data_IF_351264039337
#
_entry.id   IF_351264039337
#
_cell.length_a   1.000
_cell.length_b   1.000
_cell.length_c   1.000
_cell.angle_alpha   90.00
_cell.angle_beta   90.00
_cell.angle_gamma   90.00
#
_symmetry.space_group_name_H-M   'P 1'
#
loop_
_entity.id
_entity.type
_entity.pdbx_description
1 polymer ?
#
# COMPACT_ATOMS: atom_id res chain seq x y z
N UNK A 1 13.28 25.95 -7.26
CA UNK A 1 12.34 27.53 -6.29
C UNK A 1 11.35 26.38 -7.38
N UNK A 2 10.73 24.97 -6.97
CA UNK A 2 9.28 24.40 -7.56
C UNK A 2 8.14 25.71 -7.11
N UNK A 3 7.49 26.05 -8.26
CA UNK A 3 6.55 26.70 -8.55
C UNK A 3 5.21 26.39 -7.92
N UNK A 4 4.46 27.27 -7.21
CA UNK A 4 3.24 26.45 -6.19
C UNK A 4 2.33 25.57 -6.88
N UNK A 5 2.29 25.92 -8.09
CA UNK A 5 1.79 24.64 -8.95
C UNK A 5 2.23 23.45 -9.06
N UNK A 6 3.46 23.31 -9.10
CA UNK A 6 4.45 21.69 -8.81
C UNK A 6 4.09 21.29 -7.85
N UNK A 7 4.26 22.22 -6.80
CA UNK A 7 3.86 21.62 -5.27
C UNK A 7 2.69 21.31 -5.04
N UNK A 8 1.57 22.00 -5.34
CA UNK A 8 0.14 21.28 -5.43
C UNK A 8 -0.04 20.45 -6.38
N UNK A 9 0.41 19.77 -7.61
CA UNK A 9 0.52 18.88 -8.12
C UNK A 9 1.16 17.46 -7.65
N UNK A 10 2.23 17.80 -7.42
CA UNK A 10 2.61 16.50 -5.71
C UNK A 10 1.80 15.92 -4.82
N UNK A 11 1.62 17.36 -3.98
CA UNK A 11 0.31 16.88 -3.17
C UNK A 11 -0.71 16.05 -3.25
N UNK A 12 -1.11 16.50 -4.52
CA UNK A 12 -2.77 15.56 -5.06
C UNK A 12 -1.82 14.32 -5.54
N UNK A 13 -0.94 14.12 -6.07
CA UNK A 13 -0.49 12.50 -6.30
C UNK A 13 -0.42 11.62 -5.11
N UNK A 14 0.43 12.65 -4.19
CA UNK A 14 0.59 12.11 -3.48
C UNK A 14 -0.31 11.25 -2.04
N UNK A 15 -1.72 12.67 -2.10
CA UNK A 15 -3.06 12.29 -1.31
C UNK A 15 -3.38 11.05 -1.97
N UNK A 16 -3.47 10.84 -3.53
CA UNK A 16 -4.32 9.98 -3.95
C UNK A 16 -3.80 8.41 -4.26
N UNK A 17 -2.39 8.41 -3.97
CA UNK A 17 -1.46 7.27 -3.78
C UNK A 17 -2.07 6.68 -2.20
N UNK A 18 -1.67 7.48 -1.56
CA UNK A 18 -1.88 7.90 0.56
C UNK A 18 -3.34 6.92 0.33
N UNK A 19 -3.87 7.46 -0.34
CA UNK A 19 -5.88 6.78 -0.67
C UNK A 19 -5.59 5.61 -0.59
N UNK A 20 -5.64 5.19 -2.10
CA UNK A 20 -5.66 3.99 -2.81
C UNK A 20 -4.80 3.02 -2.10
N UNK A 21 -3.43 3.52 -1.66
CA UNK A 21 -2.46 2.58 -0.60
C UNK A 21 -3.24 2.26 0.39
N UNK A 22 -4.17 2.94 1.10
CA UNK A 22 -4.98 2.78 2.42
C UNK A 22 -5.80 1.95 2.26
N UNK A 23 -6.62 2.11 0.80
CA UNK A 23 -7.99 1.41 0.32
C UNK A 23 -7.37 0.04 -0.01
N UNK A 24 -5.86 -0.47 -0.35
CA UNK A 24 -5.85 -1.98 -0.87
C UNK A 24 -5.05 -2.48 0.78
N UNK A 25 -4.12 -2.16 1.67
CA UNK A 25 -4.05 -2.33 2.74
C UNK A 25 -5.67 -2.98 3.79
N UNK A 26 -6.33 -1.92 3.62
CA UNK A 26 -7.75 -2.16 4.07
C UNK A 26 -8.74 -3.46 3.26
N UNK A 27 -8.54 -3.85 2.19
CA UNK A 27 -8.86 -5.03 1.17
C UNK A 27 -7.96 -6.04 1.75
N UNK A 28 -6.72 -5.94 1.91
CA UNK A 28 -6.13 -7.16 2.41
C UNK A 28 -6.62 -7.71 3.82
N UNK A 29 -6.95 -6.67 4.82
CA UNK A 29 -7.68 -7.39 6.18
C UNK A 29 -8.94 -7.82 6.37
N UNK A 30 -9.58 -6.78 5.20
CA UNK A 30 -11.45 -7.40 4.95
C UNK A 30 -11.31 -8.78 4.08
N UNK A 31 -10.53 -8.59 3.31
CA UNK A 31 -10.69 -10.13 2.46
C UNK A 31 -10.08 -11.14 2.33
N UNK A 32 -8.88 -11.10 2.90
CA UNK A 32 -7.64 -11.80 3.12
C UNK A 32 -8.20 -13.14 3.79
N UNK A 33 -9.10 -12.82 5.21
CA UNK A 33 -9.58 -14.36 5.73
C UNK A 33 -9.91 -14.86 5.38
N UNK A 34 -11.52 -14.26 4.43
CA UNK A 34 -12.27 -14.78 3.29
C UNK A 34 -11.81 -15.88 2.62
N UNK A 35 -11.07 -14.87 1.69
CA UNK A 35 -10.28 -15.81 0.82
C UNK A 35 -9.31 -16.75 1.06
N UNK A 36 -8.73 -17.05 2.23
CA UNK A 36 -8.23 -18.08 2.66
C UNK A 36 -8.74 -19.31 3.43
N UNK A 37 -10.07 -18.76 3.86
CA UNK A 37 -11.25 -20.38 4.29
C UNK A 37 -12.19 -20.52 2.72
N UNK A 38 -12.04 -19.88 1.79
CA UNK A 38 -12.80 -20.10 0.42
C UNK A 38 -12.20 -20.79 -0.57
N UNK A 39 -10.86 -20.75 -0.08
CA UNK A 39 -9.42 -21.46 -0.76
C UNK A 39 -8.60 -22.71 -0.70
N UNK A 40 -8.74 -22.56 0.54
CA UNK A 40 -7.85 -23.17 1.18
C UNK A 40 -8.63 -24.18 2.29
N UNK A 41 -10.02 -24.55 2.15
CA UNK A 41 -10.97 -25.55 3.22
C UNK A 41 -10.14 -26.78 3.10
N UNK A 42 -9.90 -26.83 4.01
CA UNK A 42 -9.28 -28.57 4.05
C UNK A 42 -7.93 -28.40 4.27
N UNK A 43 -7.60 -27.22 3.80
CA UNK A 43 -5.73 -27.24 3.75
C UNK A 43 -5.26 -27.12 5.26
N UNK A 44 -6.11 -26.18 5.49
CA UNK A 44 -5.42 -25.36 6.90
C UNK A 44 -5.90 -26.31 8.21
N UNK A 45 -6.23 -27.06 8.13
CA UNK A 45 -7.22 -27.96 9.23
C UNK A 45 -8.34 -27.18 9.48
N UNK A 46 -9.30 -27.93 10.49
CA UNK A 46 -10.86 -27.92 10.66
C UNK A 46 -10.41 -26.36 11.75
N UNK A 47 -10.99 -25.45 11.13
CA UNK A 47 -11.04 -23.92 12.00
C UNK A 47 -10.64 -22.68 11.74
N UNK A 48 -11.15 -21.32 12.23
CA UNK A 48 -10.59 -20.30 12.31
C UNK A 48 -8.75 -20.21 13.17
N UNK A 49 -8.42 -21.05 13.79
CA UNK A 49 -7.03 -21.35 14.48
C UNK A 49 -6.38 -20.93 12.79
N UNK A 50 -6.53 -22.09 12.27
CA UNK A 50 -5.74 -22.25 10.48
C UNK A 50 -5.30 -21.12 9.58
N UNK A 51 -6.68 -20.52 9.28
CA UNK A 51 -7.01 -18.98 8.97
C UNK A 51 -6.28 -18.00 9.91
N UNK A 52 -6.36 -18.03 11.01
CA UNK A 52 -5.84 -16.73 11.69
C UNK A 52 -4.68 -16.85 11.82
N UNK A 53 -3.47 -17.66 11.91
CA UNK A 53 -2.26 -18.40 12.11
C UNK A 53 -1.98 -17.79 10.57
N UNK A 54 -1.95 -17.89 9.76
CA UNK A 54 -1.82 -17.64 8.27
C UNK A 54 -1.90 -15.86 7.84
N UNK A 55 -2.88 -15.30 8.35
CA UNK A 55 -3.14 -14.01 8.70
C UNK A 55 -2.04 -13.09 9.31
N UNK A 56 -1.90 -13.55 11.00
CA UNK A 56 -1.21 -13.10 11.57
C UNK A 56 0.39 -13.12 11.16
N UNK A 57 0.76 -14.11 10.48
CA UNK A 57 1.99 -14.66 9.74
C UNK A 57 2.28 -13.79 8.61
N UNK A 58 1.45 -13.12 7.63
CA UNK A 58 1.37 -12.16 6.38
C UNK A 58 1.65 -10.97 7.51
N UNK A 59 0.95 -10.41 8.40
CA UNK A 59 1.30 -8.83 9.04
C UNK A 59 2.37 -9.34 9.38
N UNK A 60 2.81 -10.14 10.42
CA UNK A 60 4.05 -9.61 10.94
C UNK A 60 5.03 -9.92 10.29
N UNK A 61 4.98 -10.38 8.89
CA UNK A 61 6.16 -10.21 7.44
C UNK A 61 6.09 -8.79 7.16
N UNK A 62 4.91 -8.47 7.43
CA UNK A 62 4.51 -6.40 6.65
C UNK A 62 5.73 -6.05 7.97
N UNK A 63 5.48 -6.08 8.98
CA UNK A 63 5.85 -5.36 10.10
C UNK A 63 7.08 -4.83 9.96
N UNK A 64 7.90 -6.64 9.64
CA UNK A 64 9.42 -6.44 9.57
C UNK A 64 9.72 -5.92 8.20
N UNK A 65 8.93 -5.69 7.15
CA UNK A 65 9.29 -5.05 6.30
C UNK A 65 9.05 -3.75 6.29
N UNK A 66 7.97 -3.29 7.15
CA UNK A 66 8.53 -1.49 7.30
C UNK A 66 9.32 -1.30 7.77
N UNK A 67 9.88 -1.88 8.48
CA UNK A 67 11.60 -0.99 9.03
C UNK A 67 12.42 -1.46 7.76
N UNK A 68 12.18 -2.37 6.99
CA UNK A 68 13.30 -2.59 5.77
C UNK A 68 13.10 -1.54 4.98
N UNK A 69 11.92 -1.42 4.72
CA UNK A 69 10.90 0.00 3.88
C UNK A 69 12.01 1.19 4.44
N UNK A 70 11.61 1.56 5.91
CA UNK A 70 12.66 3.06 6.46
C UNK A 70 13.75 2.82 5.88
N UNK A 71 14.86 1.55 6.16
CA UNK A 71 16.26 1.93 5.54
C UNK A 71 16.59 2.24 4.23
N UNK A 72 15.82 1.30 3.52
CA UNK A 72 15.34 1.87 2.05
C UNK A 72 15.57 3.13 1.50
N UNK A 73 14.41 3.84 2.25
CA UNK A 73 14.13 5.33 2.38
C UNK A 73 15.05 6.64 2.95
N UNK A 74 16.15 5.41 3.81
CA UNK A 74 17.18 6.18 4.12
C UNK A 74 18.35 6.78 3.59
N UNK A 75 18.05 4.91 2.68
CA UNK A 75 19.72 5.13 1.85
C UNK A 75 19.79 4.79 0.15
N UNK A 76 18.35 5.42 -0.56
CA UNK A 76 18.01 5.88 -1.61
C UNK A 76 17.09 6.66 -1.74
N UNK A 77 17.00 7.01 -3.38
CA UNK A 77 16.37 8.31 -3.78
C UNK A 77 14.48 7.96 -3.19
N UNK A 78 13.79 8.62 -2.41
CA UNK A 78 12.69 8.14 -1.76
C UNK A 78 11.39 7.96 -2.92
N UNK A 79 11.52 8.91 -4.32
CA UNK A 79 10.74 8.28 -5.42
C UNK A 79 11.19 7.33 -6.12
N UNK A 80 12.48 6.76 -5.96
CA UNK A 80 12.68 5.15 -6.21
C UNK A 80 11.89 4.40 -5.29
N UNK A 81 12.35 4.16 -4.03
CA UNK A 81 11.72 3.86 -3.10
C UNK A 81 10.05 3.38 -3.54
N UNK A 82 9.43 4.56 -3.24
CA UNK A 82 8.36 4.08 -3.43
C UNK A 82 7.32 4.03 -5.03
N UNK A 83 8.12 4.26 -5.96
CA UNK A 83 7.90 3.70 -6.91
C UNK A 83 7.70 2.16 -7.52
N UNK A 84 8.96 1.84 -6.91
CA UNK A 84 9.81 0.33 -7.56
C UNK A 84 8.36 -0.03 -6.27
N UNK A 85 7.70 0.13 -5.23
CA UNK A 85 7.05 -0.38 -3.96
C UNK A 85 5.78 -0.78 -4.84
N UNK A 86 5.49 0.48 -5.38
CA UNK A 86 3.92 0.39 -6.22
C UNK A 86 4.25 -0.01 -7.56
N UNK A 87 5.25 -0.29 -8.02
CA UNK A 87 5.41 -1.31 -9.25
C UNK A 87 5.55 -2.63 -9.21
N UNK A 88 6.02 -3.13 -7.88
CA UNK A 88 5.80 -4.55 -7.58
C UNK A 88 4.42 -5.13 -6.88
N UNK A 89 3.62 -3.90 -5.80
CA UNK A 89 2.41 -4.16 -5.71
C UNK A 89 1.39 -4.39 -7.04
N UNK A 90 1.65 -4.15 -8.60
CA UNK A 90 0.62 -4.59 -9.45
C UNK A 90 0.75 -6.25 -9.40
N UNK A 91 2.15 -6.55 -9.80
CA UNK A 91 2.44 -8.18 -9.92
C UNK A 91 1.57 -8.60 -8.81
N UNK A 92 2.45 -8.46 -7.71
CA UNK A 92 1.32 -9.16 -6.29
C UNK A 92 -0.48 -9.24 -6.26
N UNK A 93 -0.86 -7.77 -6.85
CA UNK A 93 -2.09 -8.40 -6.67
C UNK A 93 -3.07 -9.16 -7.45
N UNK A 94 -1.99 -9.10 -8.57
CA UNK A 94 -2.45 -9.98 -9.84
C UNK A 94 -2.01 -11.27 -9.84
N UNK A 95 -1.12 -11.58 -8.66
CA UNK A 95 -0.74 -12.39 -8.20
C UNK A 95 -2.15 -13.66 -7.67
N UNK A 96 -2.34 -12.53 -6.77
CA UNK A 96 -3.71 -13.05 -5.96
C UNK A 96 -4.75 -13.28 -6.56
N UNK A 97 -5.27 -12.21 -7.68
CA UNK A 97 -5.91 -12.63 -8.47
C UNK A 97 -6.36 -14.07 -9.56
N UNK A 98 -4.73 -14.35 -9.75
CA UNK A 98 -4.90 -15.56 -10.48
C UNK A 98 -4.52 -16.49 -9.67
N UNK A 99 -4.03 -17.06 -8.26
CA UNK A 99 -3.77 -17.94 -7.45
C UNK A 99 -5.20 -18.61 -7.23
N UNK A 100 -5.09 -19.55 -7.06
CA UNK A 100 -6.06 -20.80 -6.84
C UNK A 100 -5.70 -21.78 -5.13
N UNK A 101 -4.56 -21.29 -5.38
CA UNK A 101 -3.47 -22.90 -4.05
C UNK A 101 -2.88 -22.18 -3.24
N UNK A 102 -2.26 -22.69 -2.39
CA UNK A 102 -1.07 -21.97 -1.97
C UNK A 102 -0.13 -20.99 -1.81
N UNK A 103 -0.02 -20.91 -3.18
CA UNK A 103 0.61 -19.49 -3.46
C UNK A 103 -0.14 -17.91 -3.51
N UNK A 104 -1.55 -18.29 -3.27
CA UNK A 104 -1.93 -16.85 -2.62
C UNK A 104 -1.52 -16.65 -1.15
N UNK A 105 -0.96 -17.48 -0.71
CA UNK A 105 -0.92 -17.10 1.20
C UNK A 105 1.20 -16.38 0.42
N UNK A 106 1.93 -16.57 -0.40
CA UNK A 106 2.83 -16.33 -0.81
C UNK A 106 2.90 -14.76 -1.61
N UNK A 107 1.49 -14.72 -1.94
CA UNK A 107 1.39 -13.12 -2.74
C UNK A 107 0.45 -12.27 -2.28
N UNK A 108 -0.27 -12.83 -0.60
CA UNK A 108 -1.02 -11.86 0.29
C UNK A 108 -0.06 -11.54 0.87
N UNK A 109 1.46 -12.54 1.05
CA UNK A 109 2.49 -11.90 2.39
C UNK A 109 3.21 -10.82 1.62
N UNK A 110 3.48 -11.07 0.22
CA UNK A 110 4.33 -10.16 -0.69
C UNK A 110 3.72 -8.74 -0.83
N UNK A 111 2.17 -9.17 -0.94
CA UNK A 111 1.39 -7.64 -0.83
C UNK A 111 1.45 -6.61 -0.01
N UNK A 112 1.18 -7.20 1.55
CA UNK A 112 1.15 -6.99 2.63
C UNK A 112 2.33 -5.95 3.19
N UNK A 113 3.72 -6.96 2.45
CA UNK A 113 5.11 -6.56 2.58
C UNK A 113 5.32 -5.39 1.68
N UNK A 114 5.23 -5.21 0.23
CA UNK A 114 5.35 -4.30 -0.16
C UNK A 114 4.42 -2.92 -0.02
N UNK A 115 3.56 -3.05 0.75
CA UNK A 115 2.48 -1.98 0.79
C UNK A 115 3.34 -0.97 2.16
N UNK A 116 3.46 -2.13 2.66
CA UNK A 116 3.97 -1.90 4.08
C UNK A 116 4.92 -0.93 4.18
N UNK A 117 6.26 -1.85 3.22
CA UNK A 117 7.23 -1.14 2.74
C UNK A 117 7.47 0.39 2.40
N UNK A 118 6.15 0.33 1.59
CA UNK A 118 6.32 2.59 0.72
C UNK A 118 5.84 2.74 1.90
N UNK A 119 5.44 2.75 3.07
CA UNK A 119 5.04 3.72 4.00
C UNK A 119 5.77 4.63 5.04
N UNK A 120 7.09 4.62 4.54
CA UNK A 120 8.55 5.21 5.27
C UNK A 120 8.38 6.27 4.02
N UNK A 121 8.54 5.75 2.92
CA UNK A 121 9.09 6.65 1.52
C UNK A 121 7.48 7.57 1.92
N UNK A 122 6.74 7.35 1.86
CA UNK A 122 5.77 8.00 1.52
C UNK A 122 5.49 8.99 2.98
N UNK A 123 5.48 8.84 4.14
CA UNK A 123 5.82 10.09 5.06
C UNK A 123 6.74 11.02 4.99
N UNK A 124 8.08 10.29 4.67
CA UNK A 124 9.01 11.26 4.23
C UNK A 124 8.79 12.09 3.30
N UNK A 125 8.39 11.73 1.85
CA UNK A 125 8.05 12.30 0.80
C UNK A 125 6.57 13.83 1.23
N UNK A 126 6.28 13.49 1.79
CA UNK A 126 4.53 13.86 2.54
C UNK A 126 5.51 15.49 3.03
N UNK A 127 6.45 14.91 4.45
CA UNK A 127 6.76 16.11 4.94
C UNK A 127 8.26 16.98 4.11
N UNK A 128 8.86 16.58 3.16
CA UNK A 128 9.68 16.76 2.25
C UNK A 128 8.51 17.80 1.30
N UNK A 129 7.46 17.65 0.98
CA UNK A 129 6.80 18.26 -0.18
C UNK A 129 6.10 19.51 0.39
N UNK A 130 5.63 19.22 2.20
CA UNK A 130 5.08 20.11 2.76
C UNK A 130 5.73 21.27 3.40
N UNK A 131 5.33 22.47 3.67
CA UNK A 131 6.00 23.21 4.30
C UNK A 131 6.06 23.08 5.53
N UNK A 132 7.36 23.41 6.46
CA UNK A 132 7.33 23.05 8.18
C UNK A 132 6.01 23.33 8.56
N UNK A 133 5.34 24.54 8.93
CA UNK A 133 4.45 25.51 9.28
C UNK A 133 3.05 24.87 9.08
N UNK A 134 3.10 23.61 7.76
CA UNK A 134 1.62 23.09 7.59
C UNK A 134 1.92 21.05 7.66
N UNK A 135 3.27 20.89 8.58
CA UNK A 135 3.26 19.49 8.22
C UNK A 135 2.22 18.77 9.01
N UNK A 136 1.27 19.66 10.39
CA UNK A 136 0.28 18.53 11.30
C UNK A 136 -1.25 18.74 10.15
N UNK A 137 -1.42 19.75 9.29
CA UNK A 137 -2.13 19.55 8.39
C UNK A 137 -2.34 18.46 7.43
N UNK A 138 -0.72 18.68 7.15
CA UNK A 138 -0.67 17.47 5.87
C UNK A 138 -0.93 16.18 6.49
N UNK A 139 -0.33 15.63 7.43
CA UNK A 139 -0.72 15.03 8.06
C UNK A 139 -1.70 14.26 8.89
N UNK A 140 -2.43 15.27 9.19
CA UNK A 140 -4.41 15.26 9.57
C UNK A 140 -4.75 15.16 8.35
N UNK A 141 -4.69 15.33 6.92
CA UNK A 141 -5.38 14.83 6.26
C UNK A 141 -5.13 13.69 5.93
N UNK A 142 -3.78 13.09 5.57
CA UNK A 142 -3.26 11.90 5.30
C UNK A 142 -4.02 10.90 6.37
N UNK A 143 -4.50 10.69 7.80
CA UNK A 143 -4.92 10.02 8.50
C UNK A 143 -6.59 10.39 8.37
N UNK A 144 -7.25 11.15 7.83
CA UNK A 144 -8.32 10.99 7.25
C UNK A 144 -9.01 10.20 6.58
N UNK A 145 -7.68 10.22 5.19
CA UNK A 145 -7.72 9.58 4.42
C UNK A 145 -7.51 7.53 4.10
N UNK A 146 -6.60 7.59 5.43
CA UNK A 146 -6.48 6.34 5.99
C UNK A 146 -8.01 5.64 6.59
N UNK A 147 -8.66 6.60 7.21
CA UNK A 147 -10.33 6.55 8.40
C UNK A 147 -10.86 6.25 7.24
N UNK A 148 -10.96 6.79 6.09
CA UNK A 148 -12.24 6.87 5.28
C UNK A 148 -11.86 5.66 4.01
N UNK A 149 -10.52 5.52 4.21
CA UNK A 149 -10.18 4.36 3.00
C UNK A 149 -10.59 2.63 4.09
N UNK A 150 -11.29 2.43 5.16
CA UNK A 150 -11.55 1.54 5.80
C UNK A 150 -13.25 1.15 4.96
N UNK A 151 -14.10 1.69 5.46
CA UNK A 151 -15.33 1.51 5.15
C UNK A 151 -15.39 1.53 3.40
N UNK A 152 -14.59 2.08 2.91
CA UNK A 152 -14.39 2.04 1.24
C UNK A 152 -13.95 0.70 1.04
N UNK A 153 -12.99 0.09 1.36
CA UNK A 153 -12.70 -0.90 0.72
C UNK A 153 -13.72 -2.18 1.76
N UNK A 154 -14.04 -1.85 2.35
CA UNK A 154 -15.59 -2.98 3.22
C UNK A 154 -16.34 -2.91 2.58
N UNK A 155 -16.80 -1.99 1.93
CA UNK A 155 -17.92 -1.64 0.64
C UNK A 155 -17.88 -1.95 -0.56
N UNK A 156 -15.98 -1.82 -0.72
CA UNK A 156 -16.24 -2.52 -2.32
C UNK A 156 -15.75 -4.50 -2.26
N UNK A 157 -15.42 -4.46 -1.09
CA UNK A 157 -15.55 -5.94 -1.10
C UNK A 157 -16.56 -6.74 -0.78
N UNK A 158 -17.29 -6.53 0.12
CA UNK A 158 -18.75 -6.86 0.17
C UNK A 158 -19.55 -6.47 -1.38
N UNK A 159 -19.51 -5.58 -2.36
CA UNK A 159 -20.28 -4.99 -3.52
C UNK A 159 -19.65 -6.14 -4.33
N UNK A 160 -18.41 -6.13 -4.48
CA UNK A 160 -17.64 -7.23 -5.33
C UNK A 160 -18.20 -8.18 -5.30
N UNK A 161 -17.88 -9.00 -3.98
CA UNK A 161 -18.35 -10.72 -4.21
C UNK A 161 -19.81 -10.86 -3.81
N UNK A 162 -20.79 -9.73 -3.71
CA UNK A 162 -22.54 -10.12 -3.71
C UNK A 162 -22.20 -10.34 -5.57
N UNK A 163 -22.09 -9.18 -6.14
CA UNK A 163 -21.93 -8.82 -7.55
C UNK A 163 -20.98 -10.57 -8.80
N UNK A 164 -20.03 -11.02 -8.04
CA UNK A 164 -19.16 -11.97 -8.70
C UNK A 164 -19.22 -13.04 -8.03
N UNK A 165 -19.51 -13.34 -6.69
CA UNK A 165 -19.35 -14.50 -6.26
C UNK A 165 -18.01 -14.79 -5.94
N UNK A 166 -17.12 -13.91 -5.93
CA UNK A 166 -15.63 -14.34 -5.67
C UNK A 166 -14.66 -12.94 -5.01
N UNK A 167 -13.57 -13.44 -5.35
CA UNK A 167 -12.27 -12.18 -4.88
C UNK A 167 -11.24 -12.31 -6.11
N UNK A 168 -11.92 -12.67 -7.39
CA UNK A 168 -10.78 -12.34 -8.33
C UNK A 168 -10.61 -10.89 -9.24
N UNK A 169 -11.98 -10.80 -9.53
CA UNK A 169 -12.32 -9.28 -10.00
C UNK A 169 -12.24 -7.93 -8.81
N UNK A 170 -12.26 -8.40 -7.78
CA UNK A 170 -11.77 -7.56 -6.70
C UNK A 170 -10.01 -7.34 -6.53
N UNK A 171 -9.35 -8.12 -7.00
CA UNK A 171 -8.03 -8.21 -6.81
C UNK A 171 -7.39 -7.84 -8.30
N UNK A 172 -8.04 -8.18 -9.20
CA UNK A 172 -7.70 -7.64 -10.60
C UNK A 172 -8.17 -6.37 -10.88
N UNK A 173 -9.21 -5.88 -10.11
CA UNK A 173 -9.51 -4.39 -10.19
C UNK A 173 -8.37 -3.14 -9.34
N UNK A 174 -8.21 -3.74 -8.02
CA UNK A 174 -7.12 -3.16 -7.16
C UNK A 174 -6.04 -3.27 -8.25
N UNK A 175 -5.31 -4.74 -8.85
CA UNK A 175 -4.08 -4.46 -9.81
C UNK A 175 -4.46 -2.94 -10.59
N UNK A 176 -5.65 -3.12 -11.32
CA UNK A 176 -5.53 -1.80 -12.23
C UNK A 176 -5.51 -0.53 -11.61
N UNK A 177 -6.23 -0.15 -10.58
CA UNK A 177 -5.98 0.76 -9.49
C UNK A 177 -4.66 1.18 -9.31
N UNK A 178 -3.85 0.01 -9.02
CA UNK A 178 -2.46 0.34 -8.47
C UNK A 178 -1.70 0.49 -9.88
N UNK A 179 -2.11 -0.17 -11.41
CA UNK A 179 -1.30 0.66 -12.33
C UNK A 179 -1.03 2.14 -12.41
N UNK A 180 -2.99 2.50 -12.31
CA UNK A 180 -3.11 3.79 -12.48
C UNK A 180 -2.18 4.76 -11.29
N UNK A 181 -2.25 4.66 -10.88
CA UNK A 181 -1.53 4.99 -9.36
C UNK A 181 -0.06 4.89 -9.88
N UNK A 182 0.35 3.91 -9.72
CA UNK A 182 1.88 3.76 -10.51
C UNK A 182 2.50 5.14 -12.16
N UNK A 183 1.31 4.92 -12.81
CA UNK A 183 1.57 5.96 -13.79
C UNK A 183 1.87 7.22 -13.24
N UNK A 184 0.85 7.78 -12.33
CA UNK A 184 0.98 9.10 -11.80
C UNK A 184 2.16 9.20 -10.72
N UNK A 185 2.80 8.52 -9.90
CA UNK A 185 3.99 8.30 -9.76
C UNK A 185 4.83 8.95 -10.50
N UNK A 186 4.98 7.87 -12.03
CA UNK A 186 6.07 8.57 -12.49
C UNK A 186 5.88 9.95 -12.91
N UNK A 187 4.95 10.81 -12.54
CA UNK A 187 4.78 12.22 -12.91
C UNK A 187 5.43 13.12 -11.87
N UNK A 188 5.88 12.36 -10.29
CA UNK A 188 6.45 13.05 -9.19
C UNK A 188 7.73 13.28 -10.02
N UNK A 189 8.19 14.89 -9.73
CA UNK A 189 9.27 15.33 -9.76
C UNK A 189 10.53 14.34 -9.21
N UNK A 190 11.77 14.26 -9.90
CA UNK A 190 13.09 12.96 -9.46
C UNK A 190 13.17 14.15 -8.48
N UNK A 191 13.56 13.43 -7.30
CA UNK A 191 14.45 14.32 -5.80
C UNK A 191 15.70 13.75 -5.94
N UNK A 192 16.59 14.65 -6.14
CA UNK A 192 17.63 15.03 -6.21
C UNK A 192 17.52 15.29 -4.71
N UNK A 193 18.06 14.34 -3.54
CA UNK A 193 18.12 14.12 -2.36
C UNK A 193 19.53 14.89 -2.41
N UNK A 194 19.49 16.08 -1.94
CA UNK A 194 20.76 16.99 -1.37
C UNK A 194 20.65 16.72 0.03
N UNK A 195 21.97 15.92 1.09
CA UNK A 195 21.46 15.87 2.31
C UNK A 195 21.88 17.14 2.95
N UNK A 196 20.47 17.66 3.70
CA UNK A 196 20.53 18.78 4.80
C UNK A 196 22.02 18.49 5.09
N UNK A 197 23.22 19.52 4.50
CA UNK A 197 24.41 19.73 5.30
C UNK A 197 23.47 20.21 6.72
N UNK A 198 24.06 19.38 8.13
CA UNK A 198 23.98 19.78 9.50
C UNK A 198 25.33 20.52 9.64
N UNK A 199 24.88 22.00 10.17
CA UNK A 199 25.89 22.78 10.37
C UNK A 199 26.88 22.16 11.76
N UNK A 200 27.98 21.67 12.01
CA UNK A 200 27.90 20.98 12.96
C UNK A 200 27.96 22.08 13.97
N UNK A 201 27.63 22.43 14.65
CA UNK A 201 27.55 23.02 16.14
C UNK A 201 28.99 22.85 16.99
#
# INVERSE_FOLDING_TARGET
>A
VSSRGELVRVFLILLVSMFVGGVIYHVMQTALPKLLTDRLAGMLGDGAFGVGAVFAFVFIFGGIMQVVGGMLADRFPLKLVYVSCWFLQIFVMSGIAASANLGIIGFATLAVMVNVAALPAENMMLAKYTPAKRHGLAFGVKFVLAFVAAPVAIELVAWVRAATGGFDWLFAGVAVATAIVFILLLALPGSQVRPAVIPAE
#
